data_IF_286404084608
#
_entry.id   IF_286404084608
#
_cell.length_a   1.000
_cell.length_b   1.000
_cell.length_c   1.000
_cell.angle_alpha   90.00
_cell.angle_beta   90.00
_cell.angle_gamma   90.00
#
_symmetry.space_group_name_H-M   'P 1'
#
loop_
_entity.id
_entity.type
_entity.pdbx_description
1 polymer ?
#
# COMPACT_ATOMS: atom_id res chain seq x y z
N UNK A 1 13.62 -20.36 -22.14
CA UNK A 1 13.76 -20.01 -21.53
C UNK A 1 11.92 -19.69 -21.02
N UNK A 2 12.23 -19.77 -19.51
CA UNK A 2 10.49 -19.90 -18.35
C UNK A 2 10.64 -18.18 -18.15
N UNK A 3 10.03 -17.76 -18.76
CA UNK A 3 9.56 -16.33 -17.45
C UNK A 3 9.50 -16.37 -16.45
N UNK A 4 10.40 -15.89 -15.97
CA UNK A 4 10.57 -15.53 -14.37
C UNK A 4 9.08 -15.03 -13.41
N UNK A 5 8.66 -16.10 -12.59
CA UNK A 5 6.83 -15.13 -12.35
C UNK A 5 7.40 -13.81 -11.41
N UNK A 6 6.50 -12.74 -12.03
CA UNK A 6 6.72 -11.54 -11.14
C UNK A 6 6.47 -11.82 -9.80
N UNK A 7 6.51 -10.63 -8.97
CA UNK A 7 6.01 -11.13 -7.60
C UNK A 7 5.88 -9.74 -7.27
N UNK A 8 4.50 -9.25 -7.01
CA UNK A 8 4.21 -7.82 -6.69
C UNK A 8 3.41 -7.66 -5.26
N UNK A 9 3.52 -7.05 -4.64
CA UNK A 9 2.86 -7.56 -2.92
C UNK A 9 2.52 -5.68 -2.82
N UNK A 10 1.51 -5.41 -2.96
CA UNK A 10 0.89 -4.08 -2.33
C UNK A 10 0.01 -3.61 -1.29
N UNK A 11 0.10 -2.98 -0.33
CA UNK A 11 -0.11 -3.02 0.87
C UNK A 11 -1.24 -1.76 1.22
N UNK A 12 -2.30 -1.63 1.05
CA UNK A 12 -3.43 -1.00 1.46
C UNK A 12 -3.86 -0.90 2.95
N UNK A 13 -3.53 0.53 3.55
CA UNK A 13 -3.84 0.41 4.77
C UNK A 13 -5.05 0.80 5.39
N UNK A 14 -5.29 0.33 6.55
CA UNK A 14 -6.70 0.56 7.17
C UNK A 14 -6.98 2.29 7.46
N UNK A 15 -8.78 2.37 7.18
CA UNK A 15 -9.09 3.87 7.50
C UNK A 15 -8.31 4.31 8.33
N UNK A 16 -8.09 5.86 8.09
CA UNK A 16 -7.47 6.56 8.89
C UNK A 16 -5.53 6.51 9.57
N UNK A 17 -5.30 5.22 9.01
CA UNK A 17 -4.11 4.74 9.18
C UNK A 17 -2.41 5.50 8.89
N UNK A 18 -1.79 5.73 9.34
CA UNK A 18 -0.58 6.38 8.92
C UNK A 18 0.65 5.53 9.36
N UNK A 19 1.74 5.45 8.41
CA UNK A 19 2.85 4.79 9.04
C UNK A 19 3.24 5.74 10.22
N UNK A 20 2.81 6.54 10.39
CA UNK A 20 4.40 7.83 11.45
C UNK A 20 3.34 7.38 12.83
N UNK A 21 1.78 6.64 12.90
CA UNK A 21 1.42 6.85 13.98
C UNK A 21 1.97 6.01 15.28
N UNK A 22 2.11 6.02 16.31
CA UNK A 22 2.54 5.46 17.64
C UNK A 22 2.50 4.12 17.40
N UNK A 23 1.26 2.94 17.35
CA UNK A 23 1.30 1.88 16.79
C UNK A 23 1.05 1.41 15.30
N UNK A 24 1.95 1.50 14.68
CA UNK A 24 1.95 0.90 13.15
C UNK A 24 1.40 -0.15 12.86
N UNK A 25 0.07 0.06 12.13
CA UNK A 25 -0.08 -1.23 11.46
C UNK A 25 0.37 -3.02 11.16
N UNK A 26 0.02 -3.71 11.30
CA UNK A 26 0.44 -4.93 10.99
C UNK A 26 0.67 -4.71 9.12
N UNK A 27 -0.26 -3.71 8.34
CA UNK A 27 -0.01 -3.92 6.78
C UNK A 27 1.54 -2.90 6.60
N UNK A 28 1.61 -1.96 7.21
CA UNK A 28 2.96 -1.31 7.06
C UNK A 28 3.83 -1.90 7.85
N UNK A 29 4.04 -2.87 8.94
CA UNK A 29 4.96 -3.63 9.17
C UNK A 29 5.40 -4.84 8.31
N UNK A 30 4.19 -5.90 7.65
CA UNK A 30 4.66 -6.23 6.44
C UNK A 30 5.71 -5.82 5.19
N UNK A 31 4.88 -4.57 4.91
CA UNK A 31 5.40 -4.09 3.92
C UNK A 31 6.80 -3.75 3.97
N UNK A 32 7.14 -3.49 5.37
CA UNK A 32 8.54 -3.17 5.65
C UNK A 32 9.52 -4.27 5.42
N UNK A 33 8.98 -5.34 6.18
CA UNK A 33 9.80 -6.68 5.98
C UNK A 33 9.65 -7.71 5.11
N UNK A 34 8.71 -7.25 3.91
CA UNK A 34 8.97 -7.33 2.42
C UNK A 34 10.60 -7.35 1.71
N UNK A 35 11.21 -8.76 1.40
CA UNK A 35 12.57 -8.48 0.48
C UNK A 35 12.36 -7.95 -0.06
N UNK A 36 13.37 -7.24 -0.82
CA UNK A 36 13.61 -6.79 -2.25
C UNK A 36 13.77 -7.80 -3.21
N UNK A 37 13.81 -9.33 -2.68
CA UNK A 37 14.36 -10.29 -3.65
C UNK A 37 14.17 -11.89 -2.66
N UNK A 38 13.36 -12.46 -3.50
CA UNK A 38 13.42 -14.19 -2.87
C UNK A 38 14.56 -14.91 -2.47
N UNK A 39 14.29 -15.86 -1.87
CA UNK A 39 15.29 -16.93 -1.61
C UNK A 39 15.70 -17.78 -3.17
N UNK A 40 15.38 -17.41 -4.42
CA UNK A 40 15.85 -17.58 -5.32
C UNK A 40 16.31 -16.48 -6.04
N UNK A 41 16.47 -15.10 -5.47
CA UNK A 41 16.89 -14.24 -6.15
C UNK A 41 15.79 -13.42 -6.94
N UNK A 42 14.93 -13.91 -7.38
CA UNK A 42 13.37 -13.08 -8.12
C UNK A 42 13.30 -11.80 -7.21
N UNK A 43 13.44 -10.60 -8.47
CA UNK A 43 12.79 -9.34 -7.47
C UNK A 43 11.49 -9.66 -7.28
N UNK A 44 11.13 -8.63 -6.07
CA UNK A 44 9.76 -8.20 -5.48
C UNK A 44 9.15 -6.69 -5.72
N UNK A 45 8.63 -5.74 -6.41
CA UNK A 45 8.45 -4.88 -6.15
C UNK A 45 6.80 -4.81 -5.08
N UNK A 46 7.22 -4.06 -4.28
CA UNK A 46 6.33 -3.59 -3.05
C UNK A 46 5.73 -2.16 -3.54
N UNK A 47 4.77 -1.66 -2.83
CA UNK A 47 4.06 -0.84 -2.92
C UNK A 47 2.80 -0.79 -1.32
N UNK A 48 3.07 0.43 -0.79
CA UNK A 48 2.38 0.83 0.42
C UNK A 48 1.42 1.86 -0.20
N UNK A 49 0.19 1.90 0.78
CA UNK A 49 -1.09 3.69 0.20
C UNK A 49 -1.62 3.40 1.67
N UNK A 50 -1.31 4.38 2.18
CA UNK A 50 -2.07 4.91 3.80
C UNK A 50 -3.66 4.89 3.68
N UNK A 51 -3.87 4.87 4.85
CA UNK A 51 -5.45 4.75 5.13
C UNK A 51 -6.13 5.49 4.25
N UNK A 52 -7.26 5.65 4.07
CA UNK A 52 -8.37 6.87 3.42
C UNK A 52 -8.52 7.55 5.03
N UNK A 53 -8.60 8.87 4.46
CA UNK A 53 -8.97 9.70 5.88
C UNK A 53 -7.39 9.90 6.42
N UNK A 54 -6.59 9.41 6.22
CA UNK A 54 -5.14 10.01 6.85
C UNK A 54 -4.85 11.04 6.30
N UNK A 55 -4.69 11.59 5.71
CA UNK A 55 -4.46 12.94 4.99
C UNK A 55 -5.64 14.20 5.67
N UNK A 56 -5.08 15.15 6.18
CA UNK A 56 -5.44 16.32 6.55
C UNK A 56 -5.70 16.61 8.11
N UNK A 57 -6.49 18.07 8.48
CA UNK A 57 -7.14 18.51 9.91
C UNK A 57 -7.50 17.22 10.07
N UNK A 58 -7.61 17.23 11.92
CA UNK A 58 -8.68 16.34 12.40
C UNK A 58 -10.27 16.04 12.32
N UNK A 59 -10.13 17.16 11.76
CA UNK A 59 -11.90 17.25 10.87
C UNK A 59 -12.34 17.04 10.08
N UNK A 60 -11.39 17.20 9.15
CA UNK A 60 -11.10 16.36 7.53
C UNK A 60 -10.96 14.92 7.79
N UNK A 61 -10.23 14.56 8.72
CA UNK A 61 -10.14 12.39 8.82
C UNK A 61 -11.04 12.57 9.77
N UNK A 62 -12.40 12.80 10.58
CA UNK A 62 -13.44 12.19 10.86
C UNK A 62 -14.29 12.47 9.65
N UNK A 63 -14.42 13.17 8.96
CA UNK A 63 -15.47 12.82 7.91
C UNK A 63 -15.35 12.62 6.63
N UNK A 64 -13.65 12.74 6.04
CA UNK A 64 -12.85 12.22 4.77
C UNK A 64 -13.13 10.45 5.33
N UNK A 65 -13.37 9.44 6.30
CA UNK A 65 -13.38 8.22 6.77
C UNK A 65 -14.52 7.46 6.28
N UNK A 66 -15.79 8.35 6.88
CA UNK A 66 -16.69 7.91 6.84
C UNK A 66 -17.56 8.42 5.41
N UNK A 67 -16.54 9.18 4.26
CA UNK A 67 -17.35 9.00 2.80
C UNK A 67 -17.01 8.70 2.27
N UNK A 68 -15.69 7.74 2.50
CA UNK A 68 -14.68 6.73 1.15
C UNK A 68 -13.89 7.97 0.64
N UNK A 69 -14.06 9.40 0.90
CA UNK A 69 -13.23 10.21 0.05
C UNK A 69 -11.61 10.05 -0.21
N UNK A 70 -10.85 9.40 -1.09
CA UNK A 70 -9.76 9.07 -1.25
C UNK A 70 -9.82 7.46 -1.37
N UNK A 71 -10.48 6.70 -1.30
CA UNK A 71 -10.74 5.42 -1.71
C UNK A 71 -10.36 5.01 -2.83
N UNK A 72 -11.24 6.13 -4.45
CA UNK A 72 -10.79 5.98 -5.40
C UNK A 72 -9.48 5.96 -5.84
N UNK A 73 -9.07 6.82 -5.34
CA UNK A 73 -7.88 7.09 -5.50
C UNK A 73 -6.74 6.53 -4.95
N UNK A 74 -6.73 5.60 -4.04
CA UNK A 74 -5.61 4.50 -3.38
C UNK A 74 -6.43 3.30 -4.14
N UNK A 75 -7.07 3.27 -4.79
CA UNK A 75 -7.48 1.61 -5.44
C UNK A 75 -6.49 2.55 -7.07
N UNK A 76 -6.59 3.21 -7.56
CA UNK A 76 -5.81 3.93 -8.99
C UNK A 76 -4.94 3.90 -8.79
N UNK A 77 -4.51 4.49 -7.89
CA UNK A 77 -2.84 4.39 -7.47
C UNK A 77 -2.17 2.91 -6.86
N UNK A 78 -2.88 1.93 -6.66
CA UNK A 78 -2.85 0.39 -6.42
C UNK A 78 -2.75 0.15 -8.05
N UNK A 79 -3.53 0.39 -8.77
CA UNK A 79 -3.74 -0.07 -10.10
C UNK A 79 -2.47 0.57 -11.00
N UNK A 80 -1.78 1.57 -11.14
CA UNK A 80 -1.30 2.64 -11.66
C UNK A 80 0.11 1.46 -10.89
N UNK A 81 0.45 1.24 -9.79
CA UNK A 81 1.79 0.42 -9.63
C UNK A 81 1.58 -0.83 -10.00
N UNK A 82 0.68 -2.07 -10.38
CA UNK A 82 0.28 -3.17 -10.93
C UNK A 82 0.87 -3.01 -12.33
N UNK A 83 -0.01 -2.25 -12.75
CA UNK A 83 0.25 -1.94 -14.65
C UNK A 83 1.92 -1.74 -14.56
N UNK A 84 2.46 -0.72 -13.78
CA UNK A 84 3.86 -0.24 -14.29
C UNK A 84 4.64 -1.35 -14.27
N UNK A 85 4.34 -2.38 -13.11
CA UNK A 85 5.64 -3.44 -12.99
C UNK A 85 4.70 -4.91 -12.83
N UNK A 86 3.92 -4.57 -14.05
CA UNK A 86 3.06 -6.53 -14.09
C UNK A 86 3.93 -7.34 -15.12
N UNK A 87 4.86 -6.50 -16.31
CA UNK A 87 6.00 -7.05 -17.18
C UNK A 87 7.28 -6.96 -16.62
#
# INVERSE_FOLDING_TARGET
>A
MTAMAKRIAIFFDGTWNTPEQANPTNVIRLHDVTLAQDSNGTAQAKFYDRGVGADGNKLQRLLGGASGTGLNKNILDGYRFLVDNHE
#
